data_IF_826831719551
#
_entry.id   IF_826831719551
#
_cell.length_a   1.000
_cell.length_b   1.000
_cell.length_c   1.000
_cell.angle_alpha   90.00
_cell.angle_beta   90.00
_cell.angle_gamma   90.00
#
_symmetry.space_group_name_H-M   'P 1'
#
loop_
_entity.id
_entity.type
_entity.pdbx_description
1 polymer ?
#
# COMPACT_ATOMS: atom_id res chain seq x y z
N UNK A 1 18.04 33.55 7.12
CA UNK A 1 16.23 34.24 6.81
C UNK A 1 15.35 32.59 7.41
N UNK A 2 16.07 31.48 6.65
CA UNK A 2 14.92 30.36 6.44
C UNK A 2 14.84 29.92 8.19
N UNK A 3 15.82 29.69 8.81
CA UNK A 3 15.88 28.93 10.04
C UNK A 3 15.26 30.13 11.42
N UNK A 4 15.36 31.18 11.33
CA UNK A 4 14.09 31.95 12.07
C UNK A 4 12.75 32.05 12.30
N UNK A 5 12.20 31.85 11.07
CA UNK A 5 10.44 31.43 10.66
C UNK A 5 10.42 30.15 11.34
N UNK A 6 11.27 29.23 11.28
CA UNK A 6 11.01 27.73 11.58
C UNK A 6 11.16 27.69 13.05
N UNK A 7 11.23 28.53 13.70
CA UNK A 7 11.73 28.97 15.28
C UNK A 7 10.22 29.08 15.99
N UNK A 8 10.37 30.46 15.54
CA UNK A 8 9.02 31.35 15.69
C UNK A 8 7.38 30.50 15.42
N UNK A 9 7.70 29.88 14.08
CA UNK A 9 6.56 28.67 14.42
C UNK A 9 6.32 27.77 15.36
N UNK A 10 7.79 26.74 15.75
CA UNK A 10 6.77 26.07 16.98
C UNK A 10 7.22 26.98 18.03
N UNK A 11 7.14 27.72 18.57
CA UNK A 11 7.06 29.11 19.55
C UNK A 11 5.00 29.00 19.69
N UNK A 12 4.81 29.51 18.40
CA UNK A 12 3.24 30.09 18.14
C UNK A 12 2.56 28.72 18.57
N UNK A 13 3.09 27.79 17.62
CA UNK A 13 2.04 26.27 18.21
C UNK A 13 1.81 26.07 19.73
N UNK A 14 3.01 26.17 20.25
CA UNK A 14 3.35 25.48 21.86
C UNK A 14 2.59 26.86 22.67
N UNK A 15 2.54 27.72 22.21
CA UNK A 15 1.21 29.02 22.86
C UNK A 15 -0.06 29.12 22.60
N UNK A 16 -0.50 28.50 21.38
CA UNK A 16 -1.38 27.91 20.88
C UNK A 16 -2.30 27.05 22.11
N UNK A 17 -1.43 25.65 22.15
CA UNK A 17 -1.66 24.27 23.25
C UNK A 17 -1.10 25.25 24.58
N UNK A 18 -0.75 25.88 24.86
CA UNK A 18 -0.78 26.12 26.32
C UNK A 18 -2.11 26.96 26.71
N UNK A 19 -2.30 28.01 25.80
CA UNK A 19 -3.70 28.39 25.65
C UNK A 19 -4.86 27.69 25.71
N UNK A 20 -4.75 26.56 25.47
CA UNK A 20 -6.16 26.06 24.96
C UNK A 20 -6.03 25.05 25.99
N UNK A 21 -5.24 24.89 26.67
CA UNK A 21 -4.82 23.67 27.71
C UNK A 21 -5.49 24.60 29.09
N UNK A 22 -4.76 26.05 29.59
CA UNK A 22 -5.31 26.62 30.70
C UNK A 22 -6.87 27.15 30.26
N UNK A 23 -7.34 27.14 29.58
CA UNK A 23 -8.75 27.39 28.85
C UNK A 23 -9.71 26.54 29.13
N UNK A 24 -9.15 25.15 29.43
CA UNK A 24 -9.90 23.71 29.58
C UNK A 24 -9.41 23.92 30.92
N UNK A 25 -8.90 24.49 31.75
CA UNK A 25 -8.79 24.17 33.34
C UNK A 25 -9.27 25.14 33.81
N UNK A 26 -9.63 26.79 33.13
CA UNK A 26 -10.45 27.28 33.80
C UNK A 26 -11.74 27.88 33.79
N UNK A 27 -12.78 26.83 33.53
CA UNK A 27 -14.08 26.74 33.79
C UNK A 27 -14.11 26.26 34.99
N UNK A 28 -14.77 26.39 36.18
CA UNK A 28 -15.32 25.74 36.86
C UNK A 28 -16.18 24.92 37.26
N UNK A 29 -15.93 23.49 37.67
CA UNK A 29 -16.48 22.64 37.12
C UNK A 29 -18.12 22.98 38.09
N UNK A 30 -19.02 23.19 36.94
CA UNK A 30 -20.38 22.96 37.91
C UNK A 30 -20.81 22.47 36.87
N UNK A 31 -21.28 21.06 37.75
CA UNK A 31 -22.03 20.19 37.48
C UNK A 31 -23.38 20.55 36.87
N UNK A 32 -23.27 19.90 35.25
CA UNK A 32 -23.66 20.03 33.70
C UNK A 32 -24.43 18.23 33.76
N UNK A 33 -25.02 18.19 34.14
CA UNK A 33 -25.80 16.46 33.64
C UNK A 33 -25.76 16.45 32.34
N UNK A 34 -24.83 16.10 31.83
CA UNK A 34 -24.65 15.53 30.94
C UNK A 34 -25.92 14.65 29.89
N UNK A 35 -26.94 14.82 29.18
CA UNK A 35 -27.31 13.78 29.24
C UNK A 35 -26.82 12.53 28.42
N UNK A 36 -27.15 11.43 29.06
CA UNK A 36 -26.30 9.53 29.01
C UNK A 36 -26.12 9.33 27.14
N UNK A 37 -26.30 10.13 26.43
CA UNK A 37 -26.25 10.03 24.96
C UNK A 37 -24.92 10.87 24.22
N UNK A 38 -23.64 11.23 24.67
CA UNK A 38 -23.01 11.83 23.70
C UNK A 38 -21.52 11.06 23.80
N UNK A 39 -21.86 9.91 23.50
CA UNK A 39 -20.28 9.58 23.35
C UNK A 39 -20.12 9.57 21.82
N UNK A 40 -19.83 10.96 21.32
CA UNK A 40 -19.42 11.30 20.23
C UNK A 40 -17.63 11.73 20.77
N UNK A 41 -17.66 10.25 20.95
CA UNK A 41 -16.14 10.00 20.66
C UNK A 41 -15.26 10.28 19.17
N UNK A 42 -14.24 11.27 19.38
CA UNK A 42 -13.09 11.53 17.65
C UNK A 42 -13.12 10.16 17.10
N UNK A 43 -13.93 9.69 16.56
CA UNK A 43 -14.07 8.52 15.87
C UNK A 43 -13.26 9.38 14.35
N UNK A 44 -11.54 10.06 14.38
CA UNK A 44 -11.28 10.21 13.17
C UNK A 44 -11.84 9.02 12.54
N UNK A 45 -12.22 9.18 11.04
CA UNK A 45 -12.57 7.70 10.27
C UNK A 45 -11.59 7.22 10.00
N UNK A 46 -11.11 5.68 10.69
CA UNK A 46 -10.42 5.05 10.41
C UNK A 46 -9.89 4.56 8.94
N UNK A 47 -11.40 4.66 8.35
CA UNK A 47 -11.39 4.49 6.85
C UNK A 47 -10.30 5.83 6.24
N UNK A 48 -9.61 6.82 6.22
CA UNK A 48 -8.51 7.76 6.04
C UNK A 48 -6.99 7.77 6.65
N UNK A 49 -6.56 6.40 7.01
CA UNK A 49 -5.56 5.94 7.92
C UNK A 49 -5.61 5.01 6.43
N UNK A 50 -4.85 5.51 5.04
CA UNK A 50 -3.90 4.71 4.36
C UNK A 50 -3.50 4.00 4.99
N UNK A 51 -3.43 2.30 5.29
CA UNK A 51 -2.41 1.61 6.18
C UNK A 51 -0.88 2.06 5.74
N UNK A 52 -0.49 2.33 6.82
CA UNK A 52 0.50 2.94 6.89
C UNK A 52 1.77 1.75 7.21
N UNK A 53 2.46 1.75 6.86
CA UNK A 53 3.54 0.69 6.68
C UNK A 53 5.28 1.77 6.86
N UNK A 54 5.63 1.46 7.99
CA UNK A 54 7.12 1.89 8.35
C UNK A 54 8.48 1.56 7.66
N UNK A 55 9.23 2.32 7.19
CA UNK A 55 10.25 2.00 6.41
C UNK A 55 11.00 0.95 6.63
N UNK A 56 10.89 0.52 8.45
CA UNK A 56 11.66 -0.56 8.67
C UNK A 56 10.65 -1.93 8.79
N UNK A 57 9.14 -1.82 8.73
CA UNK A 57 8.62 -2.74 8.29
C UNK A 57 8.25 -3.47 7.10
N UNK A 58 8.50 -2.17 6.08
CA UNK A 58 8.74 -2.47 4.43
C UNK A 58 10.06 -3.46 3.88
N UNK A 59 10.75 -3.14 4.84
CA UNK A 59 12.31 -3.76 4.82
C UNK A 59 12.35 -4.95 5.28
N UNK A 60 11.61 -5.17 6.62
CA UNK A 60 11.26 -6.51 7.21
C UNK A 60 10.63 -7.35 6.54
N UNK A 61 9.60 -7.05 5.90
CA UNK A 61 8.41 -7.93 5.06
C UNK A 61 9.27 -8.19 3.95
N UNK A 62 9.74 -7.40 3.28
CA UNK A 62 10.39 -7.75 1.83
C UNK A 62 11.67 -9.12 2.01
N UNK A 63 12.32 -8.84 3.07
CA UNK A 63 13.47 -9.52 3.11
C UNK A 63 12.77 -11.18 3.71
N UNK A 64 11.61 -10.91 4.50
CA UNK A 64 10.64 -12.39 4.20
C UNK A 64 10.01 -12.55 3.65
N UNK A 65 10.19 -12.67 2.06
CA UNK A 65 9.47 -12.78 1.00
C UNK A 65 10.10 -14.31 0.42
N UNK A 66 9.68 -15.23 0.81
CA UNK A 66 10.42 -16.41 0.10
C UNK A 66 10.19 -16.66 -1.06
N UNK A 67 11.69 -17.43 -1.50
CA UNK A 67 12.18 -17.27 -3.05
C UNK A 67 11.27 -18.33 -3.83
N UNK A 68 10.61 -18.65 -3.25
CA UNK A 68 9.33 -19.79 -3.75
C UNK A 68 8.62 -18.81 -4.56
N UNK A 69 8.32 -17.42 -3.80
CA UNK A 69 7.24 -16.42 -4.75
C UNK A 69 7.95 -15.87 -5.58
N UNK A 70 9.50 -15.86 -6.00
CA UNK A 70 9.44 -15.35 -7.24
C UNK A 70 9.05 -16.20 -8.44
N UNK A 71 8.47 -17.20 -8.16
CA UNK A 71 7.86 -18.39 -9.63
C UNK A 71 6.78 -18.28 -9.51
N UNK A 72 5.98 -17.60 -8.45
CA UNK A 72 4.92 -17.03 -8.49
C UNK A 72 4.77 -16.02 -9.42
N UNK A 73 5.46 -14.59 -9.12
CA UNK A 73 5.39 -13.73 -9.61
C UNK A 73 6.23 -13.74 -11.33
N UNK A 74 7.16 -14.57 -11.46
CA UNK A 74 7.12 -14.80 -12.83
C UNK A 74 6.41 -14.91 -13.69
N UNK A 75 5.22 -15.75 -13.33
CA UNK A 75 4.30 -16.39 -13.90
C UNK A 75 3.63 -15.32 -13.93
N UNK A 76 3.18 -14.44 -12.81
CA UNK A 76 2.03 -13.28 -12.96
C UNK A 76 2.70 -12.47 -13.64
N UNK A 77 4.10 -11.66 -13.71
CA UNK A 77 4.53 -10.84 -14.31
C UNK A 77 4.92 -11.37 -16.54
N UNK A 78 4.24 -12.57 -16.82
CA UNK A 78 4.15 -13.00 -17.90
C UNK A 78 2.87 -12.96 -18.53
N UNK A 79 1.85 -12.91 -17.77
CA UNK A 79 0.43 -12.55 -17.89
C UNK A 79 0.24 -10.79 -17.45
N UNK A 80 -1.27 -10.80 -17.09
CA UNK A 80 -1.56 -9.35 -16.68
C UNK A 80 -1.14 -8.51 -15.43
N UNK A 81 0.35 -9.44 -14.90
CA UNK A 81 0.78 -8.40 -13.65
C UNK A 81 1.72 -7.09 -14.11
N UNK A 82 1.06 -6.16 -13.50
CA UNK A 82 1.65 -4.89 -13.67
C UNK A 82 2.63 -4.24 -12.09
N UNK A 83 3.65 -3.88 -12.77
CA UNK A 83 4.54 -3.18 -11.16
C UNK A 83 5.11 -1.50 -11.71
N UNK A 84 4.59 -0.92 -10.15
CA UNK A 84 4.98 0.74 -10.79
C UNK A 84 5.29 1.09 -9.65
N UNK A 85 6.25 1.92 -10.06
CA UNK A 85 6.87 2.82 -9.00
C UNK A 85 6.19 4.12 -8.54
N UNK A 86 6.35 4.12 -7.27
CA UNK A 86 5.52 5.15 -6.78
C UNK A 86 6.09 5.74 -5.49
N UNK A 87 7.51 6.55 -5.67
CA UNK A 87 8.39 7.61 -4.87
C UNK A 87 9.39 6.98 -5.31
N UNK A 88 10.14 6.08 -3.87
CA UNK A 88 11.91 5.70 -4.28
C UNK A 88 11.08 3.85 -4.47
N UNK A 89 9.82 3.06 -4.17
CA UNK A 89 9.80 2.10 -4.02
C UNK A 89 8.59 1.62 -5.19
N UNK A 90 8.36 0.56 -5.48
CA UNK A 90 7.61 0.33 -6.63
C UNK A 90 6.24 -0.51 -5.90
N UNK A 91 4.99 -0.73 -6.34
CA UNK A 91 4.03 -1.62 -5.85
C UNK A 91 3.44 -3.04 -7.48
N UNK A 92 2.67 -4.15 -6.78
CA UNK A 92 2.41 -4.54 -7.49
C UNK A 92 0.81 -4.39 -8.00
N UNK A 93 -0.03 -3.88 -9.03
CA UNK A 93 -1.05 -4.11 -9.50
C UNK A 93 -1.63 -5.24 -9.99
N UNK A 94 -2.61 -5.10 -9.67
CA UNK A 94 -3.54 -6.48 -10.52
C UNK A 94 -4.83 -6.05 -10.36
N UNK A 95 -5.13 -6.79 -11.98
CA UNK A 95 -6.87 -5.76 -12.64
C UNK A 95 -7.19 -6.98 -13.51
N UNK A 96 -8.14 -8.19 -12.88
CA UNK A 96 -8.90 -9.07 -13.45
C UNK A 96 -10.18 -8.84 -13.81
N UNK A 97 -10.43 -9.94 -14.87
CA UNK A 97 -12.17 -9.92 -14.65
C UNK A 97 -12.92 -11.75 -13.85
N UNK A 98 -12.09 -12.19 -13.62
CA UNK A 98 -12.15 -13.40 -12.55
C UNK A 98 -11.52 -13.54 -11.22
N UNK A 99 -12.94 -12.94 -10.32
CA UNK A 99 -12.78 -12.52 -8.92
C UNK A 99 -11.40 -13.98 -8.52
N UNK A 100 -11.83 -15.54 -8.47
CA UNK A 100 -11.49 -16.26 -7.86
C UNK A 100 -9.51 -16.49 -7.85
N UNK A 101 -9.14 -15.98 -9.25
CA UNK A 101 -7.63 -15.70 -9.34
C UNK A 101 -7.10 -14.48 -8.66
N UNK A 102 -8.06 -13.39 -8.57
CA UNK A 102 -7.42 -12.44 -7.64
C UNK A 102 -7.55 -12.58 -6.39
N UNK A 103 -8.42 -13.06 -5.79
CA UNK A 103 -8.61 -13.82 -4.64
C UNK A 103 -7.54 -14.20 -3.95
N UNK A 104 -7.21 -15.41 -4.99
CA UNK A 104 -5.98 -16.27 -4.62
C UNK A 104 -4.45 -15.70 -4.76
N UNK A 105 -4.39 -14.83 -5.62
CA UNK A 105 -3.19 -14.26 -5.26
C UNK A 105 -2.88 -13.43 -4.27
N UNK A 106 -4.53 -12.46 -4.11
CA UNK A 106 -4.31 -11.51 -2.53
C UNK A 106 -4.51 -12.01 -1.26
N UNK A 107 -4.79 -13.75 -0.99
CA UNK A 107 -4.04 -14.38 -0.12
C UNK A 107 -2.91 -14.78 0.17
N UNK A 108 -1.62 -14.97 -0.96
CA UNK A 108 -0.75 -15.17 -1.10
C UNK A 108 -0.19 -14.03 -0.59
N UNK A 109 -0.36 -12.91 -1.04
CA UNK A 109 0.13 -11.68 -1.05
C UNK A 109 -0.05 -10.83 0.95
N UNK A 110 -1.55 -11.24 0.84
CA UNK A 110 -1.96 -11.07 2.38
C UNK A 110 -1.24 -12.09 3.58
N UNK A 111 -0.93 -13.25 3.43
CA UNK A 111 -0.05 -13.94 4.42
C UNK A 111 1.47 -13.81 4.48
N UNK A 112 1.75 -12.87 3.49
CA UNK A 112 3.53 -12.36 3.27
C UNK A 112 3.38 -11.07 3.90
N UNK A 113 1.79 -10.48 4.56
CA UNK A 113 1.99 -8.99 4.78
C UNK A 113 2.47 -7.68 3.46
N UNK A 114 2.51 -8.16 2.65
CA UNK A 114 2.35 -7.03 1.01
C UNK A 114 1.14 -6.46 0.60
N UNK A 115 0.07 -6.86 1.19
CA UNK A 115 -1.22 -5.89 1.05
C UNK A 115 -1.91 -6.29 2.08
N UNK A 116 -2.51 -5.13 2.60
CA UNK A 116 -4.23 -5.27 3.44
C UNK A 116 -5.20 -4.63 2.93
N UNK A 117 -5.57 -4.05 1.95
CA UNK A 117 -6.47 -3.37 1.18
C UNK A 117 -6.96 -4.67 1.15
N UNK A 118 -8.55 -5.13 1.25
CA UNK A 118 -9.20 -6.13 0.83
C UNK A 118 -9.36 -5.92 -1.18
N UNK A 119 -9.54 -7.13 -1.72
CA UNK A 119 -9.86 -6.78 -3.33
C UNK A 119 -11.44 -5.93 -3.67
N UNK A 120 -11.15 -4.77 -4.45
CA UNK A 120 -11.56 -3.96 -4.75
C UNK A 120 -12.71 -4.68 -6.05
N UNK A 121 -13.46 -3.68 -6.25
CA UNK A 121 -14.51 -4.26 -7.75
C UNK A 121 -14.40 -2.70 -8.39
N UNK A 122 -14.42 -2.94 -9.76
CA UNK A 122 -14.69 -1.55 -10.42
C UNK A 122 -15.72 -1.95 -11.48
N UNK A 123 -16.65 -1.37 -11.15
CA UNK A 123 -18.14 -1.69 -12.24
C UNK A 123 -17.96 -0.48 -13.27
N UNK A 124 -18.27 -0.59 -14.67
CA UNK A 124 -18.48 0.60 -15.62
C UNK A 124 -19.85 -0.08 -16.13
N UNK A 125 -20.56 0.87 -16.36
CA UNK A 125 -21.86 0.55 -17.16
C UNK A 125 -21.44 -0.07 -18.24
N UNK A 126 -21.83 -1.19 -18.45
CA UNK A 126 -22.05 -2.37 -19.92
C UNK A 126 -20.65 -2.90 -20.25
N UNK A 127 -19.98 -3.00 -18.72
CA UNK A 127 -18.67 -3.73 -18.85
C UNK A 127 -18.78 -4.77 -17.87
N UNK A 128 -18.11 -6.17 -18.33
CA UNK A 128 -17.58 -7.17 -16.91
C UNK A 128 -17.28 -6.33 -15.65
N UNK A 129 -17.41 -6.66 -14.53
CA UNK A 129 -17.07 -6.27 -13.46
C UNK A 129 -15.28 -6.26 -13.45
N UNK A 130 -14.47 -5.77 -13.04
CA UNK A 130 -12.70 -6.10 -12.63
C UNK A 130 -12.42 -5.79 -11.25
N UNK A 131 -12.03 -7.30 -10.90
CA UNK A 131 -11.22 -7.17 -9.80
C UNK A 131 -9.92 -6.69 -9.74
N UNK A 132 -9.61 -6.15 -8.81
CA UNK A 132 -8.58 -5.58 -8.09
C UNK A 132 -7.96 -5.34 -6.92
N UNK A 133 -6.42 -5.46 -7.04
CA UNK A 133 -5.91 -4.92 -5.86
C UNK A 133 -4.61 -4.34 -5.99
N UNK A 134 -3.73 -3.38 -4.98
CA UNK A 134 -2.15 -3.15 -4.81
C UNK A 134 -1.76 -3.41 -3.75
N UNK A 135 -0.53 -4.35 -4.04
CA UNK A 135 0.31 -3.83 -2.51
C UNK A 135 0.97 -2.66 -1.89
N UNK A 136 1.39 -3.06 -0.80
CA UNK A 136 2.50 -2.12 -0.41
C UNK A 136 3.40 -1.31 -0.83
N UNK A 137 4.10 -0.20 -1.34
CA UNK A 137 5.04 0.51 -2.01
C UNK A 137 6.52 -0.15 -0.94
N UNK A 138 6.87 -1.23 -1.61
CA UNK A 138 7.92 -2.01 -1.08
C UNK A 138 9.41 -2.24 -1.66
N UNK A 139 10.68 -2.60 -1.11
CA UNK A 139 11.77 -2.90 -1.54
C UNK A 139 11.87 -4.25 -2.62
N UNK A 140 11.04 -5.52 -2.31
CA UNK A 140 10.76 -6.23 -2.76
C UNK A 140 10.10 -6.32 -4.18
N UNK A 141 9.00 -5.27 -4.17
CA UNK A 141 8.51 -5.00 -5.74
C UNK A 141 9.54 -4.32 -6.02
N UNK A 142 10.49 -3.06 -6.03
CA UNK A 142 11.36 -2.44 -6.65
C UNK A 142 12.74 -3.00 -7.11
N UNK A 143 13.18 -4.31 -6.43
CA UNK A 143 13.91 -5.80 -7.66
C UNK A 143 12.96 -5.59 -8.38
N UNK A 144 12.39 -6.39 -8.23
CA UNK A 144 11.38 -6.90 -9.53
C UNK A 144 10.95 -5.51 -10.79
N UNK A 145 10.79 -4.72 -10.23
CA UNK A 145 10.67 -3.62 -11.23
C UNK A 145 11.57 -3.38 -12.06
N UNK A 146 12.83 -3.49 -11.25
CA UNK A 146 14.23 -3.44 -12.06
C UNK A 146 14.55 -4.61 -12.84
N UNK A 147 14.27 -5.52 -12.43
CA UNK A 147 14.38 -6.76 -13.52
C UNK A 147 13.31 -7.26 -14.27
N UNK A 148 12.10 -6.63 -14.31
CA UNK A 148 11.05 -6.84 -15.77
C UNK A 148 11.01 -5.53 -16.45
N UNK A 149 11.21 -4.09 -15.91
CA UNK A 149 11.07 -2.80 -16.76
C UNK A 149 12.65 -2.21 -17.42
N UNK A 150 13.04 -1.54 -18.33
CA UNK A 150 14.09 -1.21 -18.45
C UNK A 150 14.01 0.39 -18.98
N UNK A 151 14.26 1.73 -18.76
CA UNK A 151 14.20 2.86 -19.50
C UNK A 151 14.38 3.06 -20.65
N UNK A 152 13.50 3.25 -21.62
CA UNK A 152 14.16 3.27 -22.86
C UNK A 152 13.15 4.91 -23.16
N UNK A 153 14.31 5.60 -23.70
CA UNK A 153 13.58 7.09 -24.08
C UNK A 153 12.82 7.57 -22.90
N UNK A 154 12.77 7.42 -21.51
CA UNK A 154 12.06 7.68 -20.28
C UNK A 154 11.20 6.95 -20.07
N UNK A 155 11.13 6.15 -21.11
CA UNK A 155 9.58 4.82 -20.40
C UNK A 155 9.82 3.46 -19.87
N UNK A 156 9.28 3.50 -19.47
CA UNK A 156 9.48 1.86 -18.32
C UNK A 156 9.07 0.79 -19.43
N UNK A 157 9.59 -0.20 -19.93
CA UNK A 157 9.26 -0.90 -20.85
C UNK A 157 9.29 -2.49 -20.49
N UNK A 158 8.35 -3.17 -20.52
CA UNK A 158 8.25 -4.58 -19.73
C UNK A 158 9.38 -5.41 -21.12
N UNK A 159 10.30 -6.33 -20.05
CA UNK A 159 11.21 -7.12 -20.66
C UNK A 159 11.44 -8.30 -19.92
N UNK A 160 11.74 -9.25 -20.62
CA UNK A 160 11.90 -10.52 -20.12
C UNK A 160 13.30 -10.87 -19.09
N UNK A 161 13.16 -10.76 -18.15
CA UNK A 161 14.69 -10.55 -17.14
C UNK A 161 15.96 -11.54 -17.81
N UNK A 162 17.25 -11.75 -17.79
CA UNK A 162 17.94 -12.53 -17.87
C UNK A 162 17.52 -13.46 -16.90
N UNK A 163 17.61 -14.91 -17.13
CA UNK A 163 17.87 -16.21 -16.04
C UNK A 163 16.58 -16.54 -15.91
N UNK A 164 15.07 -15.97 -16.47
CA UNK A 164 14.15 -16.86 -16.57
C UNK A 164 14.29 -17.83 -16.64
N UNK A 165 14.30 -18.48 -16.95
CA UNK A 165 15.23 -19.70 -17.61
C UNK A 165 15.21 -21.03 -15.87
N UNK A 166 15.26 -20.20 -15.51
CA UNK A 166 15.22 -20.78 -14.20
C UNK A 166 14.15 -20.04 -13.12
N UNK A 167 13.56 -19.45 -13.21
CA UNK A 167 12.36 -19.57 -12.85
C UNK A 167 10.92 -19.54 -13.54
N UNK A 168 10.80 -20.29 -14.77
CA UNK A 168 9.47 -20.59 -15.53
C UNK A 168 9.32 -22.28 -15.25
N UNK A 169 9.62 -22.04 -13.85
CA UNK A 169 9.26 -23.24 -12.84
C UNK A 169 7.68 -24.41 -13.34
N UNK A 170 6.91 -25.04 -13.28
CA UNK A 170 5.59 -25.45 -13.63
C UNK A 170 4.77 -24.37 -12.52
N UNK A 171 4.91 -24.31 -11.46
CA UNK A 171 4.51 -23.42 -10.48
C UNK A 171 4.22 -22.28 -11.25
N UNK A 172 5.17 -21.11 -11.82
CA UNK A 172 5.37 -20.15 -13.09
C UNK A 172 4.41 -20.56 -13.92
N UNK A 173 4.43 -21.34 -14.68
CA UNK A 173 3.70 -21.65 -16.02
C UNK A 173 2.25 -21.94 -15.48
N UNK A 174 1.80 -22.64 -14.45
CA UNK A 174 0.61 -22.38 -14.01
C UNK A 174 -0.04 -21.02 -13.59
N UNK A 175 1.08 -20.35 -12.97
CA UNK A 175 -0.12 -18.78 -12.88
C UNK A 175 0.03 -17.91 -14.14
N UNK A 176 1.18 -17.99 -14.96
CA UNK A 176 0.79 -17.64 -16.93
C UNK A 176 -0.43 -17.95 -17.22
N UNK A 177 -0.40 -19.46 -16.85
CA UNK A 177 -1.63 -19.92 -18.32
C UNK A 177 -3.15 -19.19 -17.44
N UNK A 178 -3.00 -18.69 -16.00
CA UNK A 178 -4.00 -18.30 -15.44
C UNK A 178 -4.20 -17.06 -15.34
N UNK A 179 -3.10 -16.03 -15.80
CA UNK A 179 -3.37 -15.13 -15.86
C UNK A 179 -2.78 -13.93 -17.11
#
# INVERSE_FOLDING_TARGET
MYYFFKFFFRISLLLILIATIVLLCAVPFSFFELPANTSLAFSIPLVLLRAYMSPEDKEKYSNAVPQSFDEIMCGVMLGDGSIRMHGSNALLSIQQTHREIVDKLWNICFSYNLVHSPVGELVRQNWKPVYHFKTFTMPYFTQLFNAWYTNIDGKYIKVIPAGIDKLLTPIALAHWIMY
#
